data_IF_223314637069
#
_entry.id   IF_223314637069
#
_cell.length_a   1.000
_cell.length_b   1.000
_cell.length_c   1.000
_cell.angle_alpha   90.00
_cell.angle_beta   90.00
_cell.angle_gamma   90.00
#
_symmetry.space_group_name_H-M   'P 1'
#
loop_
_entity.id
_entity.type
_entity.pdbx_description
1 polymer ?
#
# COMPACT_ATOMS: atom_id res chain seq x y z
N UNK A 1 12.47 19.46 -5.93
CA UNK A 1 12.10 18.24 -6.03
C UNK A 1 10.62 18.12 -6.22
N UNK A 2 10.09 17.81 -6.82
CA UNK A 2 8.57 17.79 -7.85
C UNK A 2 8.19 17.37 -6.35
N UNK A 3 6.49 17.96 -6.49
CA UNK A 3 5.69 17.57 -5.38
C UNK A 3 5.34 15.68 -5.36
N UNK A 4 6.26 15.21 -4.90
CA UNK A 4 5.58 13.59 -4.72
C UNK A 4 5.01 13.49 -3.44
N UNK A 5 3.69 12.99 -3.83
CA UNK A 5 2.86 12.92 -2.52
C UNK A 5 2.89 11.14 -2.07
N UNK A 6 2.89 11.19 -0.40
CA UNK A 6 3.30 10.17 0.26
C UNK A 6 1.94 9.35 0.86
N UNK A 7 1.81 8.35 0.46
CA UNK A 7 1.00 7.70 0.72
C UNK A 7 0.66 6.50 2.07
N UNK A 8 -0.42 6.66 2.37
CA UNK A 8 -0.83 5.41 3.40
C UNK A 8 -1.77 4.74 2.92
N UNK A 9 -1.97 3.16 2.81
CA UNK A 9 -3.13 2.90 1.94
C UNK A 9 -3.62 1.90 3.15
N UNK A 10 -4.18 2.04 3.85
CA UNK A 10 -5.34 1.00 4.89
C UNK A 10 -6.12 0.30 3.81
N UNK A 11 -6.63 -1.36 4.71
CA UNK A 11 -7.01 -1.75 3.73
C UNK A 11 -7.12 -2.02 2.32
N UNK A 12 -5.70 -1.96 1.66
CA UNK A 12 -5.93 -1.92 0.16
C UNK A 12 -5.93 -2.75 -1.01
N UNK A 13 -6.59 -4.07 -0.21
CA UNK A 13 -7.39 -5.32 -1.06
C UNK A 13 -6.08 -5.39 -2.02
N UNK A 14 -6.82 -5.26 -3.68
CA UNK A 14 -5.86 -5.93 -4.72
C UNK A 14 -5.25 -5.00 -4.97
N UNK A 15 -5.47 -3.24 -4.31
CA UNK A 15 -4.80 -1.95 -4.69
C UNK A 15 -4.92 -1.35 -5.79
N UNK A 16 -6.49 -0.97 -5.82
CA UNK A 16 -7.32 -0.44 -6.91
C UNK A 16 -6.65 1.05 -6.46
N UNK A 17 -6.17 1.25 -5.19
CA UNK A 17 -5.82 3.18 -4.74
C UNK A 17 -4.36 3.10 -5.74
N UNK A 18 -3.42 2.35 -5.63
CA UNK A 18 -2.17 3.02 -6.34
C UNK A 18 -2.82 2.74 -7.65
N UNK A 19 -3.47 1.58 -8.47
CA UNK A 19 -3.57 1.33 -9.61
C UNK A 19 -4.31 3.12 -10.37
N UNK A 20 -5.10 4.09 -9.53
CA UNK A 20 -6.20 5.08 -9.65
C UNK A 20 -4.77 6.59 -9.76
N UNK A 21 -4.32 6.15 -8.38
CA UNK A 21 -3.06 7.55 -8.91
C UNK A 21 -2.43 7.27 -10.09
N UNK A 22 -2.01 5.98 -10.44
CA UNK A 22 -0.77 5.83 -11.81
C UNK A 22 -1.63 6.25 -12.58
N UNK A 23 -3.25 5.71 -13.15
CA UNK A 23 -3.43 6.13 -14.30
C UNK A 23 -3.92 7.23 -14.14
N UNK A 24 -4.03 8.47 -12.96
CA UNK A 24 -4.28 9.76 -13.26
C UNK A 24 -3.13 10.58 -13.20
N UNK A 25 -1.56 9.79 -13.37
CA UNK A 25 -0.28 10.72 -13.69
C UNK A 25 0.19 11.39 -12.02
N UNK A 26 -0.49 10.96 -11.13
CA UNK A 26 -0.49 11.63 -9.75
C UNK A 26 1.41 10.97 -9.40
N UNK A 27 2.05 11.91 -9.18
CA UNK A 27 3.38 11.56 -8.33
C UNK A 27 3.51 11.24 -7.15
N UNK A 28 3.39 9.79 -7.07
CA UNK A 28 3.30 9.43 -5.42
C UNK A 28 4.37 8.15 -5.14
N UNK A 29 4.62 7.92 -4.18
CA UNK A 29 4.79 6.80 -3.51
C UNK A 29 3.71 5.88 -2.36
N UNK A 30 3.49 5.06 -2.13
CA UNK A 30 3.32 4.12 -1.19
C UNK A 30 4.06 3.87 -0.16
N UNK A 31 4.40 4.30 1.14
CA UNK A 31 5.04 4.59 2.06
C UNK A 31 4.64 3.20 2.75
N UNK A 32 2.82 2.91 2.56
CA UNK A 32 3.25 1.35 3.78
C UNK A 32 1.42 1.34 2.83
N UNK A 33 1.48 -0.48 2.84
CA UNK A 33 0.19 -0.82 2.64
C UNK A 33 -0.33 -1.59 3.97
N UNK A 34 -1.66 -1.85 4.30
CA UNK A 34 -2.11 -3.06 5.16
C UNK A 34 -2.95 -3.84 4.08
N UNK A 35 -2.17 -5.48 3.77
CA UNK A 35 -3.31 -6.74 3.38
C UNK A 35 -2.78 -7.64 4.34
N UNK A 36 -4.07 -7.67 4.54
CA UNK A 36 -4.04 -9.43 5.61
C UNK A 36 -4.83 -10.55 4.73
N UNK A 37 -5.25 -10.08 3.20
CA UNK A 37 -5.31 -11.62 2.59
C UNK A 37 -4.38 -11.97 2.12
N UNK A 38 -4.12 -13.17 2.21
CA UNK A 38 -3.62 -13.90 0.32
C UNK A 38 -2.83 -13.75 -0.58
N UNK A 39 -4.43 -13.50 -0.83
CA UNK A 39 -4.88 -13.25 -2.36
C UNK A 39 -4.36 -12.23 -3.12
N UNK A 40 -4.89 -11.02 -1.97
CA UNK A 40 -4.35 -9.47 -2.17
C UNK A 40 -3.34 -9.08 -2.29
N UNK A 41 -2.14 -9.79 -1.40
CA UNK A 41 -0.94 -9.72 -1.51
C UNK A 41 -0.20 -10.72 -2.64
N UNK A 42 -0.97 -11.38 -3.33
CA UNK A 42 -0.19 -12.08 -4.60
C UNK A 42 -0.51 -11.11 -5.45
N UNK A 43 -1.63 -10.48 -5.82
CA UNK A 43 -2.49 -9.55 -7.04
C UNK A 43 -1.23 -8.42 -6.79
N UNK A 44 -0.59 -7.74 -5.85
CA UNK A 44 0.04 -6.65 -5.75
C UNK A 44 1.55 -7.31 -6.02
N UNK A 45 1.89 -8.29 -5.77
CA UNK A 45 3.07 -8.28 -5.67
C UNK A 45 3.59 -8.74 -7.67
N UNK A 46 2.75 -9.21 -8.03
CA UNK A 46 2.43 -9.89 -9.59
C UNK A 46 2.36 -8.64 -10.10
N UNK A 47 1.49 -7.34 -9.86
CA UNK A 47 1.35 -6.00 -10.43
C UNK A 47 2.58 -4.90 -10.12
N UNK A 48 3.19 -4.96 -8.80
CA UNK A 48 4.02 -3.70 -8.38
C UNK A 48 5.27 -4.88 -7.84
N UNK A 49 5.33 -5.82 -7.99
CA UNK A 49 6.91 -6.28 -6.89
C UNK A 49 6.96 -6.41 -5.87
N UNK A 50 7.39 -7.36 -4.82
CA UNK A 50 7.22 -6.96 -3.53
C UNK A 50 7.18 -5.94 -2.82
N UNK A 51 6.82 -5.66 -1.70
CA UNK A 51 6.43 -5.35 -0.40
C UNK A 51 6.43 -5.11 0.97
N UNK A 52 6.91 -4.23 1.47
CA UNK A 52 6.94 -4.10 2.74
C UNK A 52 5.22 -4.29 4.02
N UNK A 53 4.56 -5.02 4.02
CA UNK A 53 3.17 -5.38 4.02
C UNK A 53 3.62 -5.64 5.74
N UNK A 54 2.61 -4.73 6.81
CA UNK A 54 2.73 -5.03 8.12
C UNK A 54 1.75 -5.86 8.36
N UNK A 55 1.01 -6.89 8.04
CA UNK A 55 0.16 -7.43 7.93
C UNK A 55 -1.14 -6.99 9.30
N UNK A 56 -1.41 -7.52 9.81
CA UNK A 56 -2.63 -7.17 10.86
C UNK A 56 -2.45 -5.64 11.66
N UNK A 57 -3.25 -5.09 11.31
CA UNK A 57 -2.78 -3.25 11.52
C UNK A 57 -2.86 -3.17 13.48
N UNK A 58 -3.84 -4.55 14.09
CA UNK A 58 -3.69 -4.57 15.57
C UNK A 58 -2.17 -4.90 16.00
N UNK A 59 -1.52 -5.08 15.21
CA UNK A 59 0.24 -5.24 15.86
C UNK A 59 0.83 -4.01 16.24
N UNK A 60 0.68 -3.22 14.87
CA UNK A 60 0.76 -1.72 15.35
C UNK A 60 0.44 -0.94 16.05
N UNK A 61 -0.92 -1.08 16.42
CA UNK A 61 -2.09 0.20 17.09
C UNK A 61 -1.09 -0.40 18.60
N UNK A 62 -0.44 -1.66 18.91
CA UNK A 62 -0.42 -1.98 20.21
C UNK A 62 1.51 -2.04 20.50
N UNK A 63 2.34 -1.58 19.16
CA UNK A 63 3.44 -0.80 19.64
C UNK A 63 4.28 0.15 20.03
N UNK A 64 3.53 0.84 21.37
CA UNK A 64 3.77 1.98 21.42
C UNK A 64 4.25 3.02 20.99
N UNK A 65 3.57 3.85 20.72
CA UNK A 65 3.42 5.31 20.61
C UNK A 65 3.24 5.73 22.31
#
# INVERSE_FOLDING_TARGET
MENKIRVVQLFAGIDAQRQILKDALINHEIIFAFKIYKYALLAYEKLYGSTFNFGEMEKIINSKL
#
